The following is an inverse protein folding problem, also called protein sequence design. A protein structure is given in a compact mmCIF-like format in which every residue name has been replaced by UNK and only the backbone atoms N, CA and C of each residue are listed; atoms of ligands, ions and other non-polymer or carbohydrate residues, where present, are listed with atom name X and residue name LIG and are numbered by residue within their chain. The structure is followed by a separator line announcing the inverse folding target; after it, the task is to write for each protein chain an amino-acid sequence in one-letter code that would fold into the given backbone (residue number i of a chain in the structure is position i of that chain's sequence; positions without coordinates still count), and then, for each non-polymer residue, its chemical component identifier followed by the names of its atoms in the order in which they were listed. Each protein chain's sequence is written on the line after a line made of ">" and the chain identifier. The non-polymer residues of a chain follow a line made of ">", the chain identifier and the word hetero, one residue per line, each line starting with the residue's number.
data_IF_463882389263
#
_entry.id   IF_463882389263
#
_cell.length_a   1.000
_cell.length_b   1.000
_cell.length_c   1.000
_cell.angle_alpha   90.00
_cell.angle_beta   90.00
_cell.angle_gamma   90.00
#
_symmetry.space_group_name_H-M   'P 1'
#
loop_
_entity.id
_entity.type
_entity.pdbx_description
1 polymer ?
#
# COMPACT_ATOMS: atom_id res chain seq x y z
N UNK A 1 7.28 26.38 -28.70
CA UNK A 1 5.88 25.94 -28.42
C UNK A 1 5.92 24.50 -28.22
N UNK A 2 5.69 23.81 -27.40
CA UNK A 2 5.65 22.62 -26.75
C UNK A 2 4.26 22.25 -26.92
N UNK A 3 4.58 21.12 -27.97
CA UNK A 3 2.87 20.82 -28.54
C UNK A 3 2.38 18.81 -27.69
N UNK A 4 1.76 19.47 -27.27
CA UNK A 4 1.30 18.18 -26.37
C UNK A 4 0.01 17.67 -26.78
N UNK A 5 -0.04 16.07 -27.40
CA UNK A 5 -0.92 15.60 -27.93
C UNK A 5 -1.62 14.49 -26.88
N UNK A 6 -3.18 15.14 -27.51
CA UNK A 6 -3.94 13.71 -26.29
C UNK A 6 -4.65 12.92 -26.86
N UNK A 7 -4.03 11.36 -26.37
CA UNK A 7 -4.60 10.27 -26.95
C UNK A 7 -6.08 9.83 -26.46
N UNK A 8 -6.87 9.10 -27.01
CA UNK A 8 -7.88 8.03 -26.11
C UNK A 8 -7.31 6.50 -26.63
N UNK A 9 -7.26 6.32 -25.16
CA UNK A 9 -6.72 4.65 -25.27
C UNK A 9 -7.95 3.70 -25.07
N UNK A 10 -8.52 2.96 -26.06
CA UNK A 10 -9.41 1.98 -25.83
C UNK A 10 -8.50 0.19 -25.65
N UNK A 11 -8.72 0.02 -24.61
CA UNK A 11 -7.87 -1.08 -24.49
C UNK A 11 -9.06 -2.13 -24.51
N UNK A 12 -8.11 -3.17 -25.97
CA UNK A 12 -8.55 -4.67 -26.39
C UNK A 12 -9.23 -5.77 -25.03
N UNK A 13 -10.01 -6.42 -25.21
CA UNK A 13 -10.01 -7.49 -24.27
C UNK A 13 -8.57 -8.27 -23.59
N UNK A 14 -7.74 -8.68 -24.02
CA UNK A 14 -6.54 -8.77 -23.47
C UNK A 14 -5.91 -7.97 -22.45
N UNK A 15 -5.80 -6.85 -22.94
CA UNK A 15 -5.53 -5.48 -21.94
C UNK A 15 -5.90 -5.26 -20.44
N UNK A 16 -7.12 -5.23 -20.80
CA UNK A 16 -8.35 -5.17 -19.81
C UNK A 16 -7.69 -6.07 -18.67
N UNK A 17 -7.94 -7.58 -19.61
CA UNK A 17 -7.59 -8.61 -18.52
C UNK A 17 -6.30 -8.17 -17.86
N UNK A 18 -4.96 -8.33 -18.53
CA UNK A 18 -3.70 -7.62 -17.79
C UNK A 18 -4.11 -6.64 -16.88
N UNK A 19 -4.44 -5.11 -17.36
CA UNK A 19 -4.65 -4.61 -16.03
C UNK A 19 -5.32 -4.56 -15.14
N UNK A 20 -6.23 -5.44 -15.07
CA UNK A 20 -7.08 -5.62 -14.02
C UNK A 20 -5.86 -6.60 -12.85
N UNK A 21 -5.19 -7.39 -13.78
CA UNK A 21 -4.49 -8.37 -12.96
C UNK A 21 -3.29 -7.38 -12.16
N UNK A 22 -3.16 -6.56 -12.54
CA UNK A 22 -2.07 -5.46 -11.88
C UNK A 22 -2.59 -5.15 -11.02
N UNK A 23 -3.55 -4.47 -11.27
CA UNK A 23 -4.69 -3.64 -9.86
C UNK A 23 -4.95 -4.29 -8.78
N UNK A 24 -5.26 -5.63 -9.39
CA UNK A 24 -5.07 -6.93 -8.24
C UNK A 24 -4.43 -6.93 -7.67
N UNK A 25 -2.77 -6.81 -7.78
CA UNK A 25 -1.41 -6.71 -7.64
C UNK A 25 -0.98 -5.88 -6.39
N UNK A 26 -1.50 -4.36 -7.62
CA UNK A 26 -1.10 -3.41 -6.58
C UNK A 26 -2.23 -3.15 -5.59
N UNK A 27 -3.30 -3.47 -5.64
CA UNK A 27 -4.11 -3.21 -4.37
C UNK A 27 -3.94 -4.31 -3.53
N UNK A 28 -3.36 -5.38 -3.70
CA UNK A 28 -2.84 -6.33 -2.90
C UNK A 28 -1.86 -5.77 -1.74
N UNK A 29 -0.78 -4.86 -2.88
CA UNK A 29 0.31 -4.60 -2.13
C UNK A 29 0.03 -3.67 -1.17
N UNK A 30 -0.74 -2.80 -1.89
CA UNK A 30 -1.20 -1.12 -1.29
C UNK A 30 -1.76 -1.56 0.37
N UNK A 31 -2.78 -3.03 0.72
CA UNK A 31 -3.14 -3.69 1.69
C UNK A 31 -1.85 -4.14 3.03
N UNK A 32 -1.20 -4.96 1.99
CA UNK A 32 -0.31 -5.67 3.41
C UNK A 32 0.39 -4.47 3.48
N UNK A 33 1.13 -3.12 3.04
CA UNK A 33 1.60 -2.32 3.83
C UNK A 33 0.72 -1.48 4.66
N UNK A 34 -0.43 -1.11 4.79
CA UNK A 34 -0.58 -0.57 5.12
C UNK A 34 -0.98 -0.99 6.48
N UNK A 35 -1.79 -3.08 6.38
CA UNK A 35 -1.39 -3.40 7.61
C UNK A 35 -0.14 -3.39 8.81
N UNK A 36 0.57 -3.58 7.51
CA UNK A 36 1.40 -3.32 8.37
C UNK A 36 2.18 -2.36 9.38
N UNK A 37 1.80 -1.27 8.91
CA UNK A 37 1.83 0.02 9.30
C UNK A 37 0.82 0.48 10.58
N UNK A 38 0.21 -0.54 10.48
CA UNK A 38 -0.95 0.04 11.34
C UNK A 38 -0.85 -1.04 12.69
N UNK A 39 -0.23 -2.08 12.33
CA UNK A 39 0.12 -3.28 13.60
C UNK A 39 1.27 -2.28 14.15
N UNK A 40 2.12 -2.06 13.58
CA UNK A 40 3.14 -1.54 13.98
C UNK A 40 2.70 -0.27 14.79
N UNK A 41 1.34 0.83 14.18
CA UNK A 41 1.52 1.86 14.86
C UNK A 41 0.39 1.27 16.37
N UNK A 42 -0.07 0.23 16.07
CA UNK A 42 -1.23 -0.25 17.51
C UNK A 42 -0.54 -0.55 18.02
N UNK A 43 0.50 -1.49 17.92
CA UNK A 43 1.53 -2.27 19.18
C UNK A 43 2.80 -0.92 20.01
N UNK A 44 2.82 -0.14 19.25
CA UNK A 44 3.94 0.75 19.55
C UNK A 44 3.53 2.16 20.06
N UNK A 45 2.34 2.34 20.18
CA UNK A 45 1.48 3.62 20.63
C UNK A 45 1.50 3.31 22.04
N UNK A 46 1.95 4.93 22.68
CA UNK A 46 1.78 5.38 24.24
C UNK A 46 1.04 6.53 24.53
N UNK A 47 0.54 6.32 24.90
CA UNK A 47 0.22 7.82 25.27
C UNK A 47 0.94 8.94 26.42
N UNK A 48 1.58 9.71 25.47
CA UNK A 48 2.12 11.04 26.12
C UNK A 48 2.11 11.39 27.71
N UNK A 49 1.05 11.07 28.10
CA UNK A 49 0.46 11.53 29.30
C UNK A 49 -0.03 10.05 30.03
N UNK A 50 0.50 8.90 29.66
CA UNK A 50 -0.02 7.41 30.80
C UNK A 50 0.48 6.20 30.10
N UNK A 51 1.48 5.49 30.40
CA UNK A 51 1.77 4.15 30.57
C UNK A 51 0.51 3.15 30.80
N UNK A 52 -0.12 2.55 29.53
CA UNK A 52 -1.10 1.38 29.70
C UNK A 52 0.00 -0.03 30.47
N UNK A 53 -0.97 -0.25 31.86
CA UNK A 53 -0.28 -1.74 32.04
C UNK A 53 -0.65 -2.81 31.64
N UNK A 54 -1.74 -2.49 30.45
CA UNK A 54 -1.81 -3.25 28.84
C UNK A 54 -1.09 -2.78 28.06
N UNK A 55 0.25 -3.37 27.60
CA UNK A 55 0.92 -3.19 26.59
C UNK A 55 1.04 -4.25 25.50
N UNK A 56 1.73 -3.87 24.43
CA UNK A 56 1.53 -5.20 23.64
C UNK A 56 2.77 -5.84 23.94
N UNK A 57 2.40 -7.24 23.87
CA UNK A 57 3.75 -8.28 23.98
C UNK A 57 4.66 -8.13 22.88
N UNK A 58 4.19 -7.67 21.58
CA UNK A 58 4.98 -8.00 20.49
C UNK A 58 6.49 -7.02 20.70
N UNK A 59 7.69 -8.01 19.57
CA UNK A 59 8.82 -7.76 20.33
C UNK A 59 9.20 -6.17 19.55
N UNK A 60 9.80 -5.29 19.93
CA UNK A 60 10.22 -3.86 19.36
C UNK A 60 10.34 -4.11 18.05
N UNK A 61 10.26 -3.56 17.16
CA UNK A 61 10.37 -3.52 15.74
C UNK A 61 10.45 -1.76 15.22
N UNK A 62 11.53 -1.85 14.25
CA UNK A 62 11.67 -0.15 13.74
C UNK A 62 10.15 0.01 12.82
N UNK A 63 9.93 1.45 12.60
CA UNK A 63 8.83 1.46 12.29
C UNK A 63 8.75 1.38 10.72
N UNK A 64 7.77 0.76 9.78
CA UNK A 64 7.48 0.90 8.95
C UNK A 64 7.13 1.54 8.42
N UNK A 65 8.39 2.74 6.76
CA UNK A 65 8.49 3.47 6.11
C UNK A 65 8.61 3.23 4.54
N UNK A 66 8.49 3.86 3.67
CA UNK A 66 8.13 3.53 2.29
C UNK A 66 9.79 2.87 1.93
N UNK A 67 10.85 3.11 2.54
CA UNK A 67 12.18 2.28 2.18
C UNK A 67 12.11 1.11 2.89
N UNK A 68 11.78 1.21 3.96
CA UNK A 68 12.22 -0.64 4.17
C UNK A 68 10.75 -1.48 3.57
N UNK A 69 9.56 -0.76 3.58
CA UNK A 69 8.62 -1.58 2.38
C UNK A 69 9.25 -1.54 1.12
N UNK A 70 9.31 -0.87 0.61
CA UNK A 70 10.01 -0.87 -0.86
C UNK A 70 11.48 -2.09 -0.94
N UNK A 71 12.15 -2.39 0.22
CA UNK A 71 13.17 -2.87 -0.01
C UNK A 71 12.68 -4.30 0.10
N UNK A 72 11.11 -4.72 0.40
CA UNK A 72 10.98 -6.17 0.00
C UNK A 72 10.69 -6.55 -1.32
N UNK A 73 10.15 -5.40 -2.19
CA UNK A 73 10.11 -5.83 -3.89
C UNK A 73 10.85 -7.28 -4.35
N UNK A 74 12.18 -6.05 -4.04
CA UNK A 74 13.15 -7.43 -5.09
C UNK A 74 13.02 -9.25 -4.52
N UNK A 75 12.22 -9.20 -2.99
CA UNK A 75 12.78 -10.86 -2.39
C UNK A 75 11.26 -11.33 -2.91
N UNK A 76 10.53 -10.28 -2.79
CA UNK A 76 8.52 -10.32 -3.30
C UNK A 76 8.93 -11.25 -5.08
N UNK A 77 9.38 -10.23 -5.59
CA UNK A 77 9.42 -10.49 -7.08
C UNK A 77 9.68 -11.83 -7.65
N UNK A 78 10.96 -12.25 -6.58
CA UNK A 78 10.92 -13.43 -6.76
C UNK A 78 10.14 -14.70 -6.94
N UNK A 79 9.12 -15.03 -6.37
CA UNK A 79 8.39 -16.05 -6.15
C UNK A 79 6.78 -15.70 -6.39
N UNK A 80 5.98 -16.52 -6.39
CA UNK A 80 4.56 -16.15 -6.31
C UNK A 80 3.96 -16.13 -4.99
N UNK A 81 3.29 -14.77 -4.59
CA UNK A 81 3.27 -14.83 -3.65
C UNK A 81 1.31 -15.09 -3.33
N UNK A 82 1.30 -16.37 -2.50
CA UNK A 82 -0.07 -16.90 -1.99
C UNK A 82 -0.54 -15.82 -1.33
N UNK A 83 -2.04 -15.83 -1.75
CA UNK A 83 -2.80 -14.33 -0.40
C UNK A 83 -2.98 -15.58 0.52
N UNK A 84 -3.53 -15.46 1.93
CA UNK A 84 -3.57 -16.33 2.68
C UNK A 84 -5.46 -16.54 2.44
N UNK A 85 -5.76 -15.44 2.59
CA UNK A 85 -7.31 -15.32 2.58
C UNK A 85 -8.10 -15.83 1.33
N UNK A 86 -8.11 -15.55 0.47
CA UNK A 86 -8.16 -16.09 -1.00
C UNK A 86 -7.46 -17.50 -1.45
N UNK A 87 -6.59 -17.62 -1.30
CA UNK A 87 -5.37 -19.24 -1.56
C UNK A 87 -5.01 -18.63 -3.23
N UNK A 88 -5.06 -17.38 -3.43
CA UNK A 88 -4.92 -16.90 -4.82
C UNK A 88 -3.05 -16.70 -5.02
N UNK A 89 -3.13 -17.34 -6.13
CA UNK A 89 -1.11 -16.61 -6.54
C UNK A 89 -1.08 -15.65 -7.30
N UNK A 90 -0.35 -14.49 -6.63
CA UNK A 90 -0.61 -12.95 -7.33
C UNK A 90 1.20 -13.61 -7.94
N UNK A 91 1.56 -13.06 -9.21
CA UNK A 91 3.09 -12.70 -9.72
C UNK A 91 3.19 -11.16 -9.56
N UNK A 92 4.32 -10.74 -9.27
CA UNK A 92 4.53 -9.61 -8.72
C UNK A 92 5.34 -9.20 -9.81
N UNK A 93 5.87 -10.20 -10.62
CA UNK A 93 6.53 -9.89 -12.01
C UNK A 93 6.14 -9.34 -13.06
N UNK A 94 4.90 -9.72 -13.10
CA UNK A 94 3.90 -8.64 -13.91
C UNK A 94 3.70 -6.98 -14.21
N UNK A 95 4.12 -6.94 -12.81
CA UNK A 95 4.27 -5.23 -12.51
C UNK A 95 5.32 -4.35 -12.52
N UNK A 96 5.47 -3.13 -13.65
CA UNK A 96 6.59 -3.10 -13.46
C UNK A 96 6.90 -2.09 -11.86
N UNK A 97 7.91 -2.11 -11.55
CA UNK A 97 9.15 -1.89 -10.38
C UNK A 97 8.42 -0.53 -9.89
N UNK A 98 8.57 0.37 -10.85
CA UNK A 98 7.94 1.77 -10.87
C UNK A 98 6.77 1.89 -10.19
N UNK A 99 6.00 0.98 -10.53
CA UNK A 99 4.79 1.19 -10.04
C UNK A 99 4.18 0.68 -8.88
N UNK A 100 5.09 -0.67 -8.46
CA UNK A 100 4.82 -0.94 -6.71
C UNK A 100 5.32 -0.07 -6.03
N UNK A 101 6.59 0.69 -6.56
CA UNK A 101 7.23 1.91 -5.40
C UNK A 101 6.50 2.80 -5.35
N UNK A 102 5.40 3.26 -6.60
CA UNK A 102 4.11 4.39 -6.64
C UNK A 102 3.56 4.25 -5.46
N UNK A 103 2.72 2.55 -5.35
CA UNK A 103 2.19 2.20 -4.31
C UNK A 103 2.29 2.20 -3.07
N UNK A 104 3.72 1.88 -2.94
CA UNK A 104 4.40 1.81 -1.15
C UNK A 104 4.64 3.81 -1.29
N UNK A 105 5.02 4.69 -2.35
CA UNK A 105 4.57 6.39 -1.97
C UNK A 105 3.56 6.75 -1.36
N UNK A 106 2.29 5.90 -1.95
CA UNK A 106 0.87 6.21 -1.65
C UNK A 106 -0.20 6.52 -0.18
N UNK A 107 0.70 4.54 -0.12
CA UNK A 107 0.66 4.43 1.32
C UNK A 107 1.27 5.38 2.23
N UNK A 108 2.43 5.85 2.00
CA UNK A 108 3.40 6.65 3.04
C UNK A 108 2.42 7.94 3.14
N UNK A 109 2.05 8.41 2.01
CA UNK A 109 1.78 9.85 2.02
C UNK A 109 0.25 9.77 2.97
N UNK A 110 -0.33 8.51 2.45
CA UNK A 110 -1.46 7.99 3.47
C UNK A 110 -2.12 8.67 4.78
N UNK A 111 -0.54 7.50 5.13
CA UNK A 111 -0.30 7.46 6.56
C UNK A 111 -0.06 8.61 7.69
N UNK A 112 0.96 9.35 6.99
CA UNK A 112 1.27 11.02 7.14
C UNK A 112 0.45 11.77 7.32
N UNK A 113 -0.29 11.83 6.75
CA UNK A 113 -1.90 12.95 6.65
C UNK A 113 -2.60 12.09 7.64
N UNK A 114 -2.63 10.90 7.90
CA UNK A 114 -3.55 10.54 9.15
C UNK A 114 -2.73 11.02 10.51
N UNK A 115 -1.78 10.67 10.51
CA UNK A 115 -0.35 10.74 11.77
C UNK A 115 -0.13 12.61 12.02
N UNK A 116 0.31 12.91 11.04
CA UNK A 116 0.89 14.42 10.98
C UNK A 116 -0.67 15.79 10.86
N UNK A 117 -1.10 15.47 9.72
CA UNK A 117 -1.75 16.03 9.32
C UNK A 117 -1.64 17.02 8.43
N UNK A 118 -2.38 18.02 7.40
CA UNK A 118 -2.13 18.96 6.66
C UNK A 118 -1.68 20.23 7.69
N UNK A 119 -0.65 21.22 6.66
CA UNK A 119 -0.51 22.16 6.81
C UNK A 119 -1.27 23.20 7.79
N UNK A 120 -2.61 22.83 7.38
CA UNK A 120 -3.38 23.56 7.73
C UNK A 120 -4.27 23.23 9.14
N UNK A 121 -3.22 22.18 9.66
CA UNK A 121 -3.64 21.38 11.48
C UNK A 121 -4.46 20.22 11.40
N UNK A 122 -5.53 20.29 9.99
CA UNK A 122 -6.36 19.19 9.51
C UNK A 122 -6.15 18.28 8.84
N UNK A 123 -6.14 16.71 10.33
CA UNK A 123 -6.26 15.65 10.21
C UNK A 123 -7.01 14.83 8.91
N UNK A 124 -6.15 13.65 8.05
CA UNK A 124 -7.01 13.07 7.06
C UNK A 124 -7.64 12.25 8.19
N UNK A 125 -8.71 11.45 7.63
CA UNK A 125 -9.46 10.40 8.16
C UNK A 125 -8.65 9.11 8.26
N UNK A 126 -8.65 8.21 9.13
CA UNK A 126 -8.13 6.78 8.69
C UNK A 126 -8.00 6.48 7.87
N UNK A 127 -6.45 5.69 7.38
CA UNK A 127 -6.56 5.39 5.80
C UNK A 127 -7.50 3.75 5.73
N UNK A 128 -8.32 3.69 4.60
CA UNK A 128 -8.92 2.58 4.40
C UNK A 128 -8.17 1.18 3.39
N UNK A 129 -8.36 -0.07 3.44
CA UNK A 129 -8.20 -1.10 2.74
C UNK A 129 -8.64 -0.60 1.58
N UNK A 130 -8.23 -1.42 0.52
CA UNK A 130 -9.01 -0.88 -0.89
C UNK A 130 -9.36 -2.28 -1.42
N UNK A 131 -10.67 -2.02 -1.82
CA UNK A 131 -11.51 -3.09 -2.11
C UNK A 131 -11.45 -3.22 -3.97
N UNK A 132 -12.12 -4.64 -4.52
CA UNK A 132 -12.28 -4.57 -5.79
C UNK A 132 -13.26 -3.02 -5.89
N UNK A 133 -14.60 -3.54 -4.83
CA UNK A 133 -15.81 -1.87 -5.48
C UNK A 133 -15.40 -0.58 -5.85
N UNK A 134 -14.04 -0.37 -5.46
CA UNK A 134 -13.36 1.00 -5.15
C UNK A 134 -12.68 1.06 -6.24
N UNK A 135 -12.71 0.29 -7.11
CA UNK A 135 -11.89 0.78 -8.58
C UNK A 135 -13.49 -0.25 -9.41
N UNK A 136 -14.28 0.81 -9.97
CA UNK A 136 -15.03 0.12 -10.62
C UNK A 136 -14.86 0.64 -12.01
N UNK A 137 -14.16 -0.50 -12.71
CA UNK A 137 -14.33 -0.74 -14.32
C UNK A 137 -15.07 -0.71 -15.01
#
# INVERSE_FOLDING_TARGET
>A
MKVTYQYQFYPNTNQKISLNQWLRICRYWYNRQLGDRFDWWEMNRTAINACPLKTSIADPREKPNYYSQKQQLPIIKKDLVKVFHSGELLDFKQVDSTVLQDVSKRIDKAFERFIIGDSKGGKSGRPRFKTEADYRT
#
